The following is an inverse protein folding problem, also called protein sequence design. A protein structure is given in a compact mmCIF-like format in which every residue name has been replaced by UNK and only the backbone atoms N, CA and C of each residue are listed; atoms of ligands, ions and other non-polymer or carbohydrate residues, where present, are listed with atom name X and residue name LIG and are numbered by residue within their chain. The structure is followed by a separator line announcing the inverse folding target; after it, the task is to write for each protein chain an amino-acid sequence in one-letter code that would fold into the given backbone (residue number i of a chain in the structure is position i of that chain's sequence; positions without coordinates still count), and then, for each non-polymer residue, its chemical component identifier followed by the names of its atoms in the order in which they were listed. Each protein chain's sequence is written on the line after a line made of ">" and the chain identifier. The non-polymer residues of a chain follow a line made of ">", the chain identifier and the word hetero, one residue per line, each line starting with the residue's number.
data_IF_234126972386
#
_entry.id   IF_234126972386
#
_cell.length_a   1.000
_cell.length_b   1.000
_cell.length_c   1.000
_cell.angle_alpha   90.00
_cell.angle_beta   90.00
_cell.angle_gamma   90.00
#
_symmetry.space_group_name_H-M   'P 1'
#
loop_
_entity.id
_entity.type
_entity.pdbx_description
1 polymer ?
#
# COMPACT_ATOMS: atom_id res chain seq x y z
N UNK A 1 -13.15 -0.10 13.49
CA UNK A 1 -13.96 0.91 12.76
C UNK A 1 -12.87 1.96 14.15
N UNK A 2 -12.17 2.53 14.43
CA UNK A 2 -12.23 2.91 15.49
C UNK A 2 -11.40 4.44 15.14
N UNK A 3 -10.30 4.66 14.18
CA UNK A 3 -9.19 5.89 13.99
C UNK A 3 -9.54 6.41 13.26
N UNK A 4 -10.29 6.63 11.84
CA UNK A 4 -11.06 7.18 10.91
C UNK A 4 -11.77 8.02 10.93
N UNK A 5 -12.85 7.52 11.94
CA UNK A 5 -14.46 8.26 12.75
C UNK A 5 -14.38 9.48 12.75
N UNK A 6 -13.19 9.95 13.84
CA UNK A 6 -13.30 11.37 14.18
C UNK A 6 -12.58 12.45 13.05
N UNK A 7 -11.22 12.08 12.90
CA UNK A 7 -10.85 12.71 11.88
C UNK A 7 -11.52 13.14 10.11
N UNK A 8 -12.47 12.14 9.90
CA UNK A 8 -13.83 12.66 9.14
C UNK A 8 -14.94 13.50 9.55
N UNK A 9 -15.19 13.68 10.79
CA UNK A 9 -15.99 14.55 11.27
C UNK A 9 -14.95 15.58 11.31
N UNK A 10 -13.78 15.98 11.75
CA UNK A 10 -13.37 17.02 11.85
C UNK A 10 -12.86 17.63 10.70
N UNK A 11 -12.66 16.63 9.40
CA UNK A 11 -12.00 16.98 8.14
C UNK A 11 -13.25 18.07 7.07
N UNK A 12 -14.71 17.17 7.90
CA UNK A 12 -15.98 17.66 7.09
C UNK A 12 -16.10 18.77 7.54
N UNK A 13 -16.01 19.46 8.99
CA UNK A 13 -16.39 20.18 8.79
C UNK A 13 -15.17 21.49 8.71
N UNK A 14 -14.19 21.37 8.50
CA UNK A 14 -13.07 22.54 7.68
C UNK A 14 -13.40 22.61 6.22
N UNK A 15 -14.07 21.26 5.82
CA UNK A 15 -14.52 21.08 4.09
C UNK A 15 -15.34 22.18 4.40
N UNK A 16 -16.62 21.75 4.93
CA UNK A 16 -18.03 23.21 4.75
C UNK A 16 -17.36 24.29 5.04
N UNK A 17 -16.64 24.36 5.99
CA UNK A 17 -16.21 25.86 6.60
C UNK A 17 -15.46 27.00 5.72
N UNK A 18 -15.32 25.97 4.89
CA UNK A 18 -14.26 26.60 3.05
C UNK A 18 -15.12 26.32 2.33
N UNK A 19 -16.38 26.21 2.20
CA UNK A 19 -18.02 26.10 1.10
C UNK A 19 -17.48 25.42 0.52
N UNK A 20 -16.98 23.80 0.68
CA UNK A 20 -16.86 22.84 0.22
C UNK A 20 -18.09 21.99 0.26
N UNK A 21 -18.67 21.82 -0.68
CA UNK A 21 -19.88 20.84 -0.53
C UNK A 21 -19.83 19.64 -0.46
N UNK A 22 -21.13 18.51 0.59
CA UNK A 22 -20.44 17.31 0.69
C UNK A 22 -21.66 16.18 0.40
N UNK A 23 -21.70 15.36 0.08
CA UNK A 23 -20.40 14.31 -0.14
C UNK A 23 -19.47 14.76 -0.89
N UNK A 24 -18.16 14.28 -0.65
CA UNK A 24 -17.23 14.46 -1.90
C UNK A 24 -17.79 13.12 -3.02
N UNK A 25 -16.85 13.66 -4.36
CA UNK A 25 -17.76 12.81 -5.57
C UNK A 25 -16.85 11.16 -4.83
N UNK A 26 -17.64 10.27 -5.07
CA UNK A 26 -17.10 8.58 -4.89
C UNK A 26 -16.03 8.42 -5.76
N UNK A 27 -14.70 8.06 -5.05
CA UNK A 27 -13.95 7.63 -5.63
C UNK A 27 -13.91 5.87 -6.47
N UNK A 28 -14.54 5.11 -5.79
CA UNK A 28 -14.83 3.97 -5.98
C UNK A 28 -14.59 3.34 -7.66
N UNK A 29 -13.93 2.35 -8.46
CA UNK A 29 -14.40 2.18 -9.85
C UNK A 29 -14.72 0.44 -10.10
N UNK A 30 -15.02 0.31 -8.85
CA UNK A 30 -15.22 -1.31 -8.43
C UNK A 30 -16.81 -1.70 -8.01
N UNK A 31 -17.37 -3.02 -8.01
CA UNK A 31 -18.27 -3.45 -6.76
C UNK A 31 -18.36 -4.64 -6.68
N UNK A 32 -19.26 -5.48 -5.57
CA UNK A 32 -19.32 -6.77 -5.41
C UNK A 32 -18.68 -7.74 -6.89
N UNK A 33 -19.55 -7.51 -7.90
CA UNK A 33 -18.87 -8.26 -9.26
C UNK A 33 -17.92 -8.48 -9.58
N UNK A 34 -17.30 -6.79 -9.89
CA UNK A 34 -16.06 -6.71 -10.48
C UNK A 34 -14.61 -6.45 -9.66
N UNK A 35 -14.84 -6.05 -8.25
CA UNK A 35 -13.90 -5.88 -7.37
C UNK A 35 -12.60 -6.92 -7.19
N UNK A 36 -12.73 -8.34 -7.61
CA UNK A 36 -12.09 -9.96 -7.62
C UNK A 36 -11.29 -9.59 -8.66
N UNK A 37 -11.83 -9.77 -9.88
CA UNK A 37 -11.22 -9.36 -11.23
C UNK A 37 -10.14 -8.53 -11.39
N UNK A 38 -10.56 -7.66 -10.80
CA UNK A 38 -9.97 -5.91 -11.36
C UNK A 38 -8.71 -5.96 -10.38
N UNK A 39 -9.64 -6.10 -9.02
CA UNK A 39 -8.19 -6.34 -7.69
C UNK A 39 -6.75 -7.20 -8.21
N UNK A 40 -7.09 -8.50 -8.73
CA UNK A 40 -6.31 -9.72 -9.07
C UNK A 40 -5.22 -8.81 -10.08
N UNK A 41 -5.99 -7.94 -11.09
CA UNK A 41 -5.22 -7.71 -12.74
C UNK A 41 -4.18 -6.63 -11.70
N UNK A 42 -4.82 -5.43 -10.90
CA UNK A 42 -3.99 -4.55 -10.34
C UNK A 42 -2.78 -5.38 -9.40
N UNK A 43 -3.33 -6.22 -8.43
CA UNK A 43 -1.96 -6.99 -7.79
C UNK A 43 -0.72 -7.85 -8.38
N UNK A 44 -1.41 -8.39 -9.54
CA UNK A 44 -0.57 -8.71 -10.57
C UNK A 44 0.61 -7.86 -11.49
N UNK A 45 0.16 -6.39 -11.80
CA UNK A 45 0.57 -5.59 -12.18
C UNK A 45 1.83 -5.11 -11.22
N UNK A 46 1.44 -4.77 -9.94
CA UNK A 46 2.38 -4.40 -8.37
C UNK A 46 3.14 -5.16 -8.01
N UNK A 47 2.83 -6.69 -7.80
CA UNK A 47 3.59 -8.02 -7.55
C UNK A 47 4.04 -8.34 -7.92
N UNK A 48 3.88 -8.74 -9.58
CA UNK A 48 4.58 -9.41 -10.68
C UNK A 48 3.34 -10.97 -10.61
N UNK A 49 3.04 -11.09 -11.80
CA UNK A 49 1.98 -12.12 -12.13
C UNK A 49 1.95 -13.61 -11.59
N UNK A 50 3.33 -13.79 -12.08
CA UNK A 50 4.06 -15.33 -11.19
C UNK A 50 3.99 -15.16 -10.11
N UNK A 51 4.44 -14.47 -9.22
CA UNK A 51 4.42 -14.53 -7.58
C UNK A 51 3.08 -14.64 -7.48
N UNK A 52 2.34 -13.87 -7.70
CA UNK A 52 0.44 -14.31 -7.69
C UNK A 52 0.39 -15.46 -7.57
N UNK A 53 0.39 -16.01 -8.99
CA UNK A 53 -0.40 -17.08 -9.41
C UNK A 53 0.99 -18.25 -8.59
N UNK A 54 1.61 -18.26 -8.56
CA UNK A 54 2.46 -19.06 -7.19
C UNK A 54 2.07 -18.97 -6.17
N UNK A 55 1.33 -18.34 -5.61
CA UNK A 55 0.61 -17.98 -4.11
C UNK A 55 -0.37 -17.97 -4.17
N UNK A 56 -1.54 -18.42 -5.19
CA UNK A 56 -2.87 -19.19 -5.13
C UNK A 56 -2.23 -20.53 -5.87
N UNK A 57 -1.68 -20.92 -6.23
CA UNK A 57 -1.26 -22.51 -6.41
C UNK A 57 -0.84 -23.16 -5.54
N UNK A 58 -0.30 -22.40 -4.60
CA UNK A 58 0.36 -22.81 -3.13
C UNK A 58 -0.44 -22.65 -2.50
N UNK A 59 -1.54 -22.38 -2.11
CA UNK A 59 -2.48 -22.05 -1.28
C UNK A 59 -3.26 -22.92 -0.95
N UNK A 60 -3.48 -23.56 0.72
CA UNK A 60 -4.41 -24.92 0.91
C UNK A 60 -5.73 -24.43 0.77
N UNK A 61 -6.55 -25.29 0.41
CA UNK A 61 -8.00 -24.95 -0.18
C UNK A 61 -8.40 -24.22 1.40
N UNK A 62 -8.07 -24.41 2.77
CA UNK A 62 -8.66 -24.07 3.73
C UNK A 62 -8.09 -22.48 3.97
N UNK A 63 -7.45 -21.96 3.49
CA UNK A 63 -6.70 -20.44 3.29
C UNK A 63 -7.16 -19.42 1.96
N UNK A 64 -7.49 -20.61 1.08
CA UNK A 64 -7.56 -19.54 -0.12
C UNK A 64 -8.39 -18.60 0.07
N UNK A 65 -9.36 -18.50 0.76
CA UNK A 65 -10.66 -17.17 1.13
C UNK A 65 -9.51 -16.27 1.44
N UNK A 66 -8.15 -16.35 2.29
CA UNK A 66 -7.15 -15.21 3.08
C UNK A 66 -6.97 -14.38 1.55
N UNK A 67 -6.36 -15.06 0.63
CA UNK A 67 -5.64 -14.40 -0.51
C UNK A 67 -6.94 -14.28 -1.38
N UNK A 68 -8.40 -14.63 -1.69
CA UNK A 68 -9.21 -13.87 -1.90
C UNK A 68 -9.72 -12.76 -1.83
N UNK A 69 -9.74 -12.52 -0.39
CA UNK A 69 -10.17 -11.25 0.51
C UNK A 69 -8.59 -10.12 -0.08
N UNK A 70 -7.73 -10.48 0.16
CA UNK A 70 -6.55 -9.51 -0.22
C UNK A 70 -6.41 -9.22 -1.63
N UNK A 71 -6.43 -9.57 -2.65
CA UNK A 71 -7.50 -9.61 -4.39
C UNK A 71 -8.13 -8.49 -4.05
N UNK A 72 -9.64 -8.79 -3.63
CA UNK A 72 -10.64 -8.48 -3.90
C UNK A 72 -11.44 -7.19 -2.93
N UNK A 73 -10.59 -7.45 -1.73
CA UNK A 73 -10.69 -5.87 -0.48
C UNK A 73 -9.48 -4.77 -0.91
N UNK A 74 -8.18 -5.50 -0.33
CA UNK A 74 -6.95 -4.50 -0.61
C UNK A 74 -6.77 -3.85 -1.89
N UNK A 75 -6.59 -5.08 -2.98
CA UNK A 75 -6.19 -4.22 -4.36
C UNK A 75 -7.43 -3.87 -5.10
N UNK A 76 -8.56 -4.29 -4.94
CA UNK A 76 -10.50 -4.39 -5.70
C UNK A 76 -11.03 -3.16 -5.08
N UNK A 77 -11.06 -3.13 -3.94
CA UNK A 77 -11.54 -1.55 -3.65
C UNK A 77 -10.87 -0.48 -3.23
N UNK A 78 -9.61 -0.95 -2.64
CA UNK A 78 -8.50 0.13 -2.29
C UNK A 78 -7.68 0.79 -3.12
N UNK A 79 -7.09 -0.03 -4.20
CA UNK A 79 -6.13 0.53 -4.73
C UNK A 79 -6.38 0.89 -6.56
N UNK A 80 -7.73 -0.13 -6.82
CA UNK A 80 -8.41 0.50 -8.03
C UNK A 80 -8.81 1.73 -7.96
N UNK A 81 -9.10 2.70 -6.80
CA UNK A 81 -9.70 3.95 -6.50
C UNK A 81 -8.88 4.90 -7.26
N UNK A 82 -9.51 5.81 -7.63
CA UNK A 82 -9.24 7.29 -8.10
C UNK A 82 -8.78 7.78 -7.30
N UNK A 83 -8.31 9.33 -6.70
CA UNK A 83 -7.20 10.28 -5.83
C UNK A 83 -5.95 10.06 -5.88
N UNK A 84 -5.49 8.90 -5.62
CA UNK A 84 -4.30 8.81 -5.73
C UNK A 84 -3.78 7.73 -6.79
N UNK A 85 -2.43 7.57 -7.13
CA UNK A 85 -2.20 6.86 -8.18
C UNK A 85 -1.46 5.88 -7.47
N UNK A 86 -1.03 5.09 -8.10
CA UNK A 86 -0.21 3.66 -7.56
C UNK A 86 1.19 3.67 -6.87
N UNK A 87 1.54 4.52 -7.94
CA UNK A 87 2.91 4.94 -7.12
C UNK A 87 2.77 5.16 -5.76
N UNK A 88 2.01 6.59 -6.00
CA UNK A 88 1.61 7.08 -4.60
C UNK A 88 1.72 6.01 -3.24
N UNK A 89 0.59 5.46 -3.92
CA UNK A 89 -0.05 4.39 -2.92
C UNK A 89 0.63 3.62 -2.24
N UNK A 90 2.36 3.08 -2.95
CA UNK A 90 3.29 1.94 -2.62
C UNK A 90 4.11 2.58 -1.82
N UNK A 91 4.58 3.82 -2.13
CA UNK A 91 5.12 5.01 -1.37
C UNK A 91 4.44 5.10 -0.04
N UNK A 92 3.52 5.64 0.03
CA UNK A 92 2.86 5.31 1.57
C UNK A 92 2.36 3.88 2.09
N UNK A 93 2.39 3.06 1.65
CA UNK A 93 1.86 1.54 2.23
C UNK A 93 3.37 1.67 2.65
N UNK A 94 4.30 1.70 1.74
CA UNK A 94 6.09 1.59 2.48
C UNK A 94 6.26 2.19 3.75
N UNK A 95 5.85 3.27 3.69
CA UNK A 95 5.91 4.28 4.72
C UNK A 95 5.08 3.78 6.08
N UNK A 96 3.81 3.47 5.72
CA UNK A 96 3.29 2.93 7.26
C UNK A 96 3.72 1.76 7.41
N UNK A 97 4.29 1.26 7.02
CA UNK A 97 5.09 -0.12 7.22
C UNK A 97 6.24 -0.50 7.76
N UNK A 98 7.32 0.37 7.32
CA UNK A 98 8.49 1.48 8.01
C UNK A 98 8.27 1.49 9.26
N UNK A 99 7.06 2.75 9.54
CA UNK A 99 6.67 3.39 10.57
C UNK A 99 6.23 2.48 11.60
N UNK A 100 5.02 1.30 11.34
CA UNK A 100 4.44 0.29 12.18
C UNK A 100 5.52 -0.97 12.48
N UNK A 101 6.55 -1.34 11.78
CA UNK A 101 7.66 -2.04 12.52
C UNK A 101 6.93 -3.26 12.78
N UNK A 102 7.76 -4.76 12.89
CA UNK A 102 7.20 -5.85 12.87
C UNK A 102 6.79 -6.73 11.90
N UNK A 103 6.84 -5.93 10.69
CA UNK A 103 5.77 -6.21 9.85
C UNK A 103 7.13 -6.39 8.51
N UNK A 104 8.34 -7.10 8.57
CA UNK A 104 9.72 -6.84 7.71
C UNK A 104 9.12 -7.81 6.57
N UNK A 105 8.38 -9.19 6.43
CA UNK A 105 7.77 -9.81 5.21
C UNK A 105 7.69 -8.81 4.33
N UNK A 106 6.62 -7.66 4.53
CA UNK A 106 5.26 -6.85 4.05
C UNK A 106 6.30 -5.71 3.58
N UNK A 107 7.11 -5.39 4.87
CA UNK A 107 7.87 -4.30 3.97
C UNK A 107 9.22 -4.40 2.73
N UNK A 108 9.85 -5.69 3.08
CA UNK A 108 10.35 -6.02 1.89
C UNK A 108 9.61 -6.61 0.70
N UNK A 109 8.46 -6.49 0.92
CA UNK A 109 7.52 -6.85 -0.48
C UNK A 109 7.29 -5.46 -0.92
N UNK A 110 6.89 -4.74 -0.30
CA UNK A 110 6.81 -3.13 -0.95
C UNK A 110 7.48 -2.28 -1.43
N UNK A 111 9.12 -3.22 -1.15
CA UNK A 111 9.94 -2.25 -1.41
C UNK A 111 10.15 -2.74 -2.73
N UNK A 112 9.85 -4.07 -3.27
CA UNK A 112 9.84 -4.70 -4.58
C UNK A 112 8.68 -4.37 -5.67
N UNK A 113 7.69 -4.01 -5.01
CA UNK A 113 6.38 -3.41 -5.15
C UNK A 113 6.79 -1.83 -5.86
N UNK A 114 7.50 -1.52 -5.10
CA UNK A 114 7.81 0.02 -5.54
C UNK A 114 8.45 0.26 -6.48
N UNK A 115 9.68 -0.47 -7.07
CA UNK A 115 10.10 -0.69 -8.15
C UNK A 115 9.66 -1.13 -9.73
N UNK A 116 8.70 -2.10 -9.19
CA UNK A 116 7.73 -2.62 -10.28
C UNK A 116 6.94 -1.50 -10.99
N UNK A 117 6.27 -0.45 -10.17
CA UNK A 117 5.50 0.76 -9.89
C UNK A 117 6.32 2.13 -10.73
N UNK A 118 7.34 1.46 -10.61
CA UNK A 118 8.60 2.64 -11.25
C UNK A 118 9.18 3.71 -9.96
N UNK A 119 8.59 3.58 -8.92
CA UNK A 119 9.73 4.13 -8.12
C UNK A 119 10.70 3.74 -7.79
N UNK A 120 12.25 4.32 -7.36
CA UNK A 120 13.50 4.05 -7.44
C UNK A 120 14.39 3.88 -5.78
N UNK A 121 15.21 3.55 -5.63
CA UNK A 121 15.85 2.99 -4.15
C UNK A 121 16.30 4.65 -3.36
N UNK A 122 16.42 5.51 -4.50
CA UNK A 122 16.77 6.81 -4.21
C UNK A 122 15.51 7.81 -3.33
N UNK A 123 14.25 7.48 -4.14
CA UNK A 123 13.19 7.67 -3.72
C UNK A 123 12.75 7.34 -2.39
N UNK A 124 13.33 6.25 -2.29
CA UNK A 124 12.33 5.03 -1.10
C UNK A 124 13.31 5.75 0.45
N UNK A 125 14.52 5.63 -0.02
CA UNK A 125 15.39 6.25 0.90
C UNK A 125 15.28 7.73 1.43
N UNK A 126 15.08 8.76 0.38
CA UNK A 126 14.16 10.14 0.85
C UNK A 126 12.96 9.72 1.46
N UNK A 127 12.09 8.98 1.47
CA UNK A 127 11.09 8.75 2.35
C UNK A 127 11.19 8.47 3.35
N UNK A 128 12.33 7.34 3.73
CA UNK A 128 12.85 6.89 5.06
C UNK A 128 13.74 8.49 5.76
N UNK A 129 14.13 8.72 5.12
CA UNK A 129 14.78 10.27 5.99
C UNK A 129 14.00 11.01 6.43
N UNK A 130 12.53 11.45 5.65
CA UNK A 130 11.45 11.90 6.23
C UNK A 130 10.75 11.61 7.10
N UNK A 131 10.87 10.33 7.12
CA UNK A 131 10.56 9.16 8.83
C UNK A 131 11.38 9.19 9.98
N UNK A 132 12.53 9.74 9.52
CA UNK A 132 13.48 9.15 11.22
C UNK A 132 13.16 10.32 11.95
N UNK A 133 12.69 11.85 12.17
CA UNK A 133 11.80 12.34 13.28
C UNK A 133 11.12 11.86 13.85
N UNK A 134 9.99 11.07 13.11
CA UNK A 134 9.01 10.39 13.88
C UNK A 134 9.04 9.52 14.43
N UNK A 135 9.65 8.63 13.83
CA UNK A 135 9.82 7.08 13.92
C UNK A 135 11.27 6.60 14.41
N UNK A 136 11.85 7.76 14.66
CA UNK A 136 13.74 7.00 15.60
C UNK A 136 14.40 6.14 14.90
N UNK A 137 15.77 6.74 15.46
CA UNK A 137 16.42 5.57 14.54
C UNK A 137 16.32 3.71 14.50
N UNK A 138 16.24 3.05 15.44
CA UNK A 138 15.89 1.59 15.42
C UNK A 138 15.03 1.52 14.33
N UNK A 139 13.96 2.22 14.20
CA UNK A 139 13.11 1.55 12.20
C UNK A 139 13.77 1.97 11.55
N UNK A 140 14.26 3.58 11.29
CA UNK A 140 15.18 3.94 10.16
C UNK A 140 16.05 2.91 10.02
N UNK A 141 16.66 2.73 10.77
CA UNK A 141 18.19 1.62 10.43
C UNK A 141 17.77 0.23 10.12
N UNK A 142 16.46 -0.22 10.67
CA UNK A 142 15.90 -1.53 10.14
C UNK A 142 15.31 -1.07 8.26
N UNK A 143 14.38 -0.18 8.23
CA UNK A 143 14.46 0.15 7.10
C UNK A 143 15.51 0.29 5.94
N UNK A 144 16.55 0.44 6.28
CA UNK A 144 17.85 0.95 5.47
C UNK A 144 18.61 -0.30 5.02
N UNK A 145 18.00 -1.38 6.30
CA UNK A 145 18.97 -3.08 6.00
C UNK A 145 17.97 -3.31 5.04
N UNK A 146 16.68 -2.96 5.19
CA UNK A 146 15.84 -3.54 4.05
C UNK A 146 16.14 -3.35 2.78
N UNK A 147 15.94 -2.42 2.53
CA UNK A 147 16.77 -1.49 1.05
C UNK A 147 17.68 -2.30 0.48
N UNK A 148 18.95 -2.08 1.54
CA UNK A 148 19.95 -2.86 0.79
C UNK A 148 20.15 -4.13 0.70
N UNK A 149 19.37 -5.01 1.54
CA UNK A 149 19.01 -6.44 1.41
C UNK A 149 18.14 -6.83 -0.33
N UNK A 150 17.10 -6.11 -0.49
CA UNK A 150 16.22 -6.06 -1.51
C UNK A 150 16.80 -4.99 -2.65
N UNK A 151 17.18 -4.27 -2.68
CA UNK A 151 17.98 -3.55 -3.67
C UNK A 151 19.33 -2.79 -3.37
N UNK A 152 20.65 -3.51 -3.45
CA UNK A 152 22.45 -3.54 -3.28
C UNK A 152 22.41 -2.52 -3.90
N UNK A 153 23.64 -1.22 -3.46
CA UNK A 153 24.01 -0.70 -3.93
C UNK A 153 24.69 -0.55 -4.80
N UNK A 154 24.89 0.17 -5.82
CA UNK A 154 25.55 -0.19 -7.41
C UNK A 154 27.12 -0.03 -6.96
N UNK A 155 27.99 -0.96 -7.29
CA UNK A 155 29.39 -0.83 -7.22
C UNK A 155 30.29 0.31 -8.23
#
# INVERSE_FOLDING_TARGET
>A
MAKSFDFIHGTNEILISKGIELPLEGQSTTNPDTRMEKGLNIQKEIVGAEAIDKMYDNSPESQIHIRKYLSANCFGDYYTRNGLDIKTRELLTFAMLIAMGGCEPQAKGHIMANLNVGNDKQLLLSVVTNLLPYIGYPRTLSAISYLNEMIPESQ
#
